data_IF_771886549143
#
_entry.id   IF_771886549143
#
_cell.length_a   1.000
_cell.length_b   1.000
_cell.length_c   1.000
_cell.angle_alpha   90.00
_cell.angle_beta   90.00
_cell.angle_gamma   90.00
#
_symmetry.space_group_name_H-M   'P 1'
#
loop_
_entity.id
_entity.type
_entity.pdbx_description
1 polymer ?
#
# COMPACT_ATOMS: atom_id res chain seq x y z
N UNK A 1 -25.05 30.45 -21.76
CA UNK A 1 -25.88 31.46 -23.21
C UNK A 1 -26.20 30.28 -24.04
N UNK A 2 -27.48 29.58 -24.05
CA UNK A 2 -28.12 29.41 -24.69
C UNK A 2 -28.45 30.14 -26.42
N UNK A 3 -28.13 29.19 -27.83
CA UNK A 3 -28.42 30.03 -28.86
C UNK A 3 -29.32 29.83 -29.59
N UNK A 4 -29.89 28.48 -29.29
CA UNK A 4 -31.19 27.72 -30.23
C UNK A 4 -31.53 26.26 -29.21
N UNK A 5 -33.17 25.98 -29.02
CA UNK A 5 -33.67 25.08 -28.13
C UNK A 5 -32.93 23.95 -28.39
N UNK A 6 -32.32 23.24 -27.91
CA UNK A 6 -31.50 21.68 -28.29
C UNK A 6 -30.17 21.94 -28.29
N UNK A 7 -29.44 23.49 -28.69
CA UNK A 7 -27.97 23.35 -29.01
C UNK A 7 -27.33 24.06 -27.94
N UNK A 8 -26.64 22.95 -27.50
CA UNK A 8 -25.77 23.64 -26.05
C UNK A 8 -24.67 23.95 -27.09
N UNK A 9 -24.01 25.14 -26.58
CA UNK A 9 -22.44 25.26 -27.32
C UNK A 9 -21.51 24.64 -26.31
N UNK A 10 -21.05 23.46 -26.97
CA UNK A 10 -20.14 22.67 -26.13
C UNK A 10 -18.66 23.51 -26.15
N UNK A 11 -18.41 24.12 -24.92
CA UNK A 11 -17.22 24.81 -24.61
C UNK A 11 -16.25 23.48 -23.91
N UNK A 12 -15.54 22.71 -25.10
CA UNK A 12 -14.77 21.84 -24.97
C UNK A 12 -13.59 22.47 -23.82
N UNK A 13 -14.08 22.84 -22.75
CA UNK A 13 -12.41 22.47 -21.33
C UNK A 13 -11.81 21.13 -22.24
N UNK A 14 -10.14 21.73 -22.93
CA UNK A 14 -9.84 20.98 -22.95
C UNK A 14 -9.20 19.74 -22.48
N UNK A 15 -8.77 19.15 -22.88
CA UNK A 15 -8.42 18.35 -21.82
C UNK A 15 -7.10 17.93 -21.01
N UNK A 16 -6.82 19.00 -20.80
CA UNK A 16 -5.66 19.84 -20.16
C UNK A 16 -5.79 20.75 -18.60
N UNK A 17 -6.96 21.14 -18.65
CA UNK A 17 -7.71 21.69 -17.34
C UNK A 17 -7.67 21.07 -16.54
N UNK A 18 -8.27 19.84 -16.19
CA UNK A 18 -8.72 19.11 -15.57
C UNK A 18 -8.16 18.47 -13.96
N UNK A 19 -6.77 18.58 -14.17
CA UNK A 19 -5.73 18.33 -13.02
C UNK A 19 -5.70 19.80 -11.73
N UNK A 20 -5.73 20.69 -12.91
CA UNK A 20 -6.17 21.97 -11.59
C UNK A 20 -7.14 21.99 -11.09
N UNK A 21 -8.42 21.81 -11.31
CA UNK A 21 -9.59 21.48 -10.91
C UNK A 21 -9.52 20.32 -9.94
N UNK A 22 -9.35 19.98 -10.07
CA UNK A 22 -9.17 18.39 -9.37
C UNK A 22 -7.85 18.97 -7.81
N UNK A 23 -6.70 19.50 -7.64
CA UNK A 23 -5.99 19.91 -7.17
C UNK A 23 -6.76 21.07 -6.30
N UNK A 24 -7.91 21.75 -6.78
CA UNK A 24 -8.48 22.83 -5.65
C UNK A 24 -9.47 21.69 -4.42
N UNK A 25 -10.15 20.92 -4.85
CA UNK A 25 -11.25 19.83 -4.25
C UNK A 25 -10.27 19.47 -3.44
N UNK A 26 -8.75 18.51 -4.00
CA UNK A 26 -8.24 17.42 -3.24
C UNK A 26 -7.27 17.87 -1.77
N UNK A 27 -7.02 19.01 -2.24
CA UNK A 27 -5.68 19.91 -1.31
C UNK A 27 -4.47 19.12 -1.41
N UNK A 28 -4.05 18.42 -2.97
CA UNK A 28 -3.35 17.54 -2.81
C UNK A 28 -2.52 18.70 -3.64
N UNK A 29 -0.81 18.63 -3.25
CA UNK A 29 -0.14 19.02 -4.35
C UNK A 29 0.37 17.91 -5.50
N UNK A 30 0.11 18.10 -6.35
CA UNK A 30 0.78 17.31 -7.01
C UNK A 30 1.71 17.48 -7.23
N UNK A 31 2.86 17.94 -7.39
CA UNK A 31 4.15 18.29 -7.69
C UNK A 31 4.82 17.54 -8.76
N UNK A 32 4.53 17.18 -10.41
CA UNK A 32 4.55 16.49 -11.26
C UNK A 32 6.28 17.25 -11.91
N UNK A 33 7.17 17.08 -11.24
CA UNK A 33 8.41 17.49 -11.88
C UNK A 33 9.49 17.50 -11.31
N UNK A 34 9.99 16.08 -10.74
CA UNK A 34 10.90 15.62 -10.19
C UNK A 34 11.09 14.01 -11.12
N UNK A 35 10.83 14.38 -12.15
CA UNK A 35 11.74 12.70 -13.12
C UNK A 35 12.75 13.61 -14.02
N UNK A 36 13.49 13.33 -13.85
CA UNK A 36 14.93 13.40 -14.92
C UNK A 36 15.82 14.95 -13.80
N UNK A 37 16.96 14.76 -13.09
CA UNK A 37 17.83 14.59 -13.29
C UNK A 37 19.05 14.36 -12.27
N UNK A 38 20.41 13.82 -12.26
CA UNK A 38 21.40 13.72 -11.17
C UNK A 38 21.06 12.19 -10.16
N UNK A 39 21.91 11.21 -10.70
CA UNK A 39 22.50 10.76 -10.02
C UNK A 39 23.20 11.41 -9.09
N UNK A 40 23.25 11.18 -7.45
CA UNK A 40 25.07 10.90 -6.31
C UNK A 40 25.19 9.70 -6.47
N UNK A 41 26.24 9.39 -6.71
CA UNK A 41 27.05 8.23 -6.03
C UNK A 41 27.77 8.55 -4.55
N UNK A 42 27.33 7.42 -4.22
CA UNK A 42 28.29 7.29 -2.31
C UNK A 42 27.69 7.57 -1.36
N UNK A 43 26.47 7.30 -0.30
CA UNK A 43 27.26 6.59 0.61
C UNK A 43 26.78 5.48 1.09
N UNK A 44 28.04 4.32 1.51
CA UNK A 44 27.81 3.17 1.56
C UNK A 44 27.75 3.43 3.08
N UNK A 45 26.45 3.18 4.02
CA UNK A 45 26.07 2.72 5.17
C UNK A 45 24.85 1.68 5.00
N UNK A 46 25.18 0.32 5.02
CA UNK A 46 24.46 -0.42 5.58
C UNK A 46 23.02 -0.76 5.47
N UNK A 47 22.04 -0.62 4.57
CA UNK A 47 20.99 -2.02 4.42
C UNK A 47 20.81 -2.22 3.42
N UNK A 48 20.87 -4.01 3.42
CA UNK A 48 20.66 -4.27 2.25
C UNK A 48 19.08 -4.79 2.20
N UNK A 49 18.36 -3.83 1.80
CA UNK A 49 16.81 -3.94 1.66
C UNK A 49 16.33 -4.98 0.64
N UNK A 50 17.43 -5.32 -0.30
CA UNK A 50 17.02 -6.19 -1.21
C UNK A 50 16.49 -7.25 -0.65
N UNK A 51 16.76 -8.20 0.57
CA UNK A 51 16.83 -9.42 1.46
C UNK A 51 15.23 -9.38 1.31
N UNK A 52 14.48 -8.41 1.73
CA UNK A 52 13.06 -8.08 2.25
C UNK A 52 11.95 -8.28 1.61
N UNK A 53 11.41 -9.73 1.37
CA UNK A 53 10.26 -10.12 0.91
C UNK A 53 8.65 -9.52 1.25
N UNK A 54 8.37 -8.27 0.67
CA UNK A 54 7.10 -8.03 1.28
C UNK A 54 5.91 -8.31 0.51
N UNK A 55 4.61 -9.19 1.01
CA UNK A 55 3.34 -9.41 0.21
C UNK A 55 2.48 -8.31 0.52
N UNK A 56 2.01 -7.99 -0.71
CA UNK A 56 0.78 -7.03 -0.44
C UNK A 56 -0.51 -7.23 -1.65
N UNK A 57 -1.00 -7.80 -0.74
CA UNK A 57 -2.71 -8.46 -0.79
C UNK A 57 -3.89 -7.43 -0.81
N UNK A 58 -4.67 -7.17 -1.71
CA UNK A 58 -5.81 -6.36 -2.44
C UNK A 58 -6.49 -6.82 -3.63
N UNK A 59 -7.52 -6.67 -3.01
CA UNK A 59 -8.67 -7.15 -4.37
C UNK A 59 -8.74 -6.21 -5.10
N UNK A 60 -8.49 -4.58 -5.37
CA UNK A 60 -8.56 -3.92 -6.16
C UNK A 60 -7.03 -3.69 -7.09
N UNK A 61 -7.14 -4.61 -8.26
CA UNK A 61 -6.17 -4.47 -9.32
C UNK A 61 -5.05 -2.79 -9.07
N UNK A 62 -5.29 -1.96 -9.11
CA UNK A 62 -4.81 -0.48 -8.90
C UNK A 62 -4.52 -0.22 -7.55
N UNK A 63 -5.06 -0.84 -6.41
CA UNK A 63 -4.78 -0.54 -5.38
C UNK A 63 -2.84 -1.41 -5.28
N UNK A 64 -3.59 -2.82 -5.46
CA UNK A 64 -2.28 -3.76 -5.61
C UNK A 64 -1.00 -3.17 -6.42
N UNK A 65 -1.43 -2.47 -7.89
CA UNK A 65 -0.40 -1.93 -8.70
C UNK A 65 0.39 -1.03 -8.29
N UNK A 66 -0.50 0.19 -7.31
CA UNK A 66 0.22 1.50 -6.34
C UNK A 66 1.35 0.86 -5.39
N UNK A 67 0.55 0.22 -4.56
CA UNK A 67 1.45 -0.40 -3.58
C UNK A 67 3.04 -1.09 -4.12
N UNK A 68 2.52 -1.96 -5.12
CA UNK A 68 3.51 -2.87 -6.27
C UNK A 68 4.74 -1.92 -6.39
N UNK A 69 4.51 -0.90 -7.01
CA UNK A 69 5.24 0.80 -7.75
C UNK A 69 6.01 1.14 -7.05
N UNK A 70 5.56 1.58 -5.45
CA UNK A 70 6.05 2.27 -4.53
C UNK A 70 7.14 1.43 -4.03
N UNK A 71 6.47 0.02 -3.51
CA UNK A 71 7.64 -1.02 -2.88
C UNK A 71 8.96 -0.77 -3.69
N UNK A 72 8.70 -1.24 -5.24
CA UNK A 72 9.72 -1.44 -5.95
C UNK A 72 10.62 0.08 -6.19
N UNK A 73 10.03 1.09 -6.15
CA UNK A 73 10.59 2.33 -5.80
C UNK A 73 11.58 2.45 -4.50
N UNK A 74 11.36 2.05 -3.56
CA UNK A 74 11.93 1.44 -2.32
C UNK A 74 13.15 0.27 -2.41
N UNK A 75 13.51 -0.33 -3.72
CA UNK A 75 14.40 -1.11 -3.79
C UNK A 75 13.92 -2.35 -3.05
N UNK A 76 12.58 -2.85 -2.70
CA UNK A 76 12.19 -3.91 -1.64
C UNK A 76 11.60 -4.87 -2.88
N UNK A 77 11.81 -6.17 -2.42
CA UNK A 77 11.18 -6.90 -3.18
C UNK A 77 9.32 -7.22 -3.14
N UNK A 78 8.56 -6.89 -3.74
CA UNK A 78 7.58 -6.84 -3.67
C UNK A 78 6.95 -8.23 -4.49
N UNK A 79 5.63 -9.23 -3.49
CA UNK A 79 4.64 -9.97 -3.85
C UNK A 79 3.22 -9.87 -3.83
N UNK A 80 2.71 -9.92 -4.66
CA UNK A 80 1.15 -9.47 -4.65
C UNK A 80 0.39 -10.32 -5.10
N UNK A 81 -0.79 -10.38 -4.41
CA UNK A 81 -1.94 -11.16 -3.79
C UNK A 81 -3.35 -10.24 -4.05
N UNK A 82 -4.33 -11.62 -4.37
CA UNK A 82 -5.72 -10.71 -5.11
C UNK A 82 -6.46 -11.06 -3.87
N UNK A 83 -6.63 -11.92 -3.08
CA UNK A 83 -7.20 -12.26 -2.18
C UNK A 83 -6.42 -13.22 -0.94
N UNK A 84 -6.74 -12.74 0.42
CA UNK A 84 -6.36 -13.50 1.37
C UNK A 84 -6.13 -14.96 1.63
N UNK A 85 -6.90 -15.57 0.51
CA UNK A 85 -6.59 -16.90 0.39
C UNK A 85 -5.24 -17.25 -0.79
N UNK A 86 -5.02 -16.57 -1.79
CA UNK A 86 -4.42 -16.75 -2.25
C UNK A 86 -2.38 -16.01 -1.65
N UNK A 87 -2.78 -15.10 -0.68
CA UNK A 87 -1.63 -14.56 -0.04
C UNK A 87 -0.95 -15.91 1.14
N UNK A 88 -2.34 -16.45 1.51
CA UNK A 88 -1.89 -17.94 2.43
C UNK A 88 -1.24 -18.65 1.75
N UNK A 89 -1.60 -18.87 0.30
CA UNK A 89 -0.85 -19.83 -0.69
C UNK A 89 0.55 -19.14 -0.80
N UNK A 90 1.08 -17.91 -1.31
CA UNK A 90 1.79 -17.33 -1.29
C UNK A 90 3.09 -17.35 0.01
N UNK A 91 2.31 -16.81 1.06
CA UNK A 91 3.29 -17.36 2.35
C UNK A 91 3.64 -18.59 2.72
N UNK A 92 3.01 -19.68 1.97
CA UNK A 92 2.72 -21.25 2.31
C UNK A 92 4.54 -21.49 1.17
N UNK A 93 4.70 -20.95 -0.15
CA UNK A 93 5.72 -20.81 -0.67
C UNK A 93 7.27 -20.30 -0.70
N UNK A 94 6.70 -19.08 -0.57
CA UNK A 94 7.63 -17.89 -0.07
C UNK A 94 7.83 -17.75 1.17
N UNK A 95 9.35 -16.98 1.72
CA UNK A 95 9.43 -16.54 2.94
C UNK A 95 9.19 -15.16 2.82
N UNK A 96 7.94 -14.68 3.37
CA UNK A 96 7.98 -13.00 3.85
C UNK A 96 8.06 -12.85 4.95
N UNK A 97 8.55 -11.33 4.84
CA UNK A 97 8.90 -10.93 6.02
C UNK A 97 7.76 -9.83 6.68
N UNK A 98 7.20 -9.20 5.80
CA UNK A 98 6.37 -8.39 6.16
C UNK A 98 5.11 -8.79 5.01
N UNK A 99 3.68 -8.63 6.03
CA UNK A 99 2.49 -8.72 4.86
C UNK A 99 1.66 -7.33 5.13
N UNK A 100 1.27 -6.69 4.15
CA UNK A 100 0.27 -5.76 3.42
C UNK A 100 -0.56 -6.21 3.31
N UNK A 101 -1.73 -6.19 4.16
CA UNK A 101 -3.24 -6.71 3.88
C UNK A 101 -4.48 -6.01 4.03
N UNK A 102 -4.76 -5.96 2.81
CA UNK A 102 -6.45 -4.88 2.85
C UNK A 102 -7.16 -5.22 4.04
N UNK A 103 -8.05 -4.70 4.82
CA UNK A 103 -8.58 -4.97 6.07
C UNK A 103 -10.36 -5.21 5.07
N UNK A 104 -10.71 -4.60 4.12
CA UNK A 104 -11.66 -4.29 3.83
C UNK A 104 -11.72 -5.25 2.26
N UNK A 105 -11.93 -6.59 2.30
CA UNK A 105 -11.82 -7.32 1.46
C UNK A 105 -12.99 -7.87 1.44
N UNK A 106 -14.16 -8.16 0.19
CA UNK A 106 -15.36 -8.88 0.18
C UNK A 106 -15.44 -10.44 0.39
N UNK A 107 -14.66 -11.45 0.18
CA UNK A 107 -14.69 -12.71 0.55
C UNK A 107 -13.93 -12.68 1.86
N UNK A 108 -12.58 -12.41 1.85
CA UNK A 108 -11.70 -13.08 2.85
C UNK A 108 -11.24 -11.62 3.89
N UNK A 109 -11.53 -10.93 4.87
CA UNK A 109 -10.95 -10.06 5.74
C UNK A 109 -9.98 -10.29 6.25
N UNK A 110 -8.81 -9.32 6.17
CA UNK A 110 -7.31 -9.18 6.66
C UNK A 110 -7.48 -9.80 7.96
N UNK A 111 -8.47 -9.58 9.13
CA UNK A 111 -8.57 -10.29 10.21
C UNK A 111 -8.66 -11.96 10.29
N UNK A 112 -9.22 -12.46 9.40
CA UNK A 112 -9.16 -14.46 9.07
C UNK A 112 -7.82 -14.39 8.43
N UNK A 113 -7.12 -13.67 7.70
CA UNK A 113 -5.66 -14.16 6.85
C UNK A 113 -5.10 -14.08 7.86
N UNK A 114 -5.05 -12.67 9.22
CA UNK A 114 -3.93 -12.97 9.86
C UNK A 114 -4.09 -13.76 11.33
N UNK A 115 -5.60 -14.55 11.67
CA UNK A 115 -5.57 -15.39 12.39
C UNK A 115 -5.39 -16.80 11.74
N UNK A 116 -5.33 -16.99 10.43
CA UNK A 116 -4.51 -17.93 9.77
C UNK A 116 -2.97 -17.98 9.75
N UNK A 117 -2.38 -17.09 9.61
CA UNK A 117 -1.06 -16.69 10.07
C UNK A 117 -0.95 -16.85 11.04
N UNK A 118 -1.23 -16.58 11.77
CA UNK A 118 -0.80 -17.08 13.10
C UNK A 118 -0.57 -18.77 13.80
N UNK A 119 -2.01 -19.21 13.26
CA UNK A 119 -2.16 -20.83 13.27
C UNK A 119 -1.72 -21.38 12.83
N UNK A 120 -0.43 -20.66 11.54
CA UNK A 120 0.25 -21.58 10.87
C UNK A 120 1.70 -21.21 11.54
N UNK A 121 1.49 -20.51 12.83
CA UNK A 121 2.60 -20.61 13.84
C UNK A 121 3.73 -19.14 13.02
N UNK A 122 3.25 -18.57 12.29
CA UNK A 122 4.11 -17.39 11.25
C UNK A 122 4.21 -15.96 12.45
N UNK A 123 5.27 -16.07 12.98
CA UNK A 123 5.45 -14.29 14.14
C UNK A 123 5.51 -13.33 12.95
N UNK A 124 5.44 -13.17 11.62
CA UNK A 124 5.81 -12.19 10.71
C UNK A 124 4.71 -10.95 11.50
N UNK A 125 5.12 -9.58 10.93
CA UNK A 125 4.69 -8.37 11.32
C UNK A 125 3.37 -8.46 9.75
N UNK A 126 1.94 -8.44 10.62
CA UNK A 126 0.59 -8.07 9.61
C UNK A 126 0.31 -6.82 9.73
N UNK A 127 0.65 -5.80 8.61
CA UNK A 127 -0.25 -4.73 8.47
C UNK A 127 -1.38 -4.41 7.96
N UNK A 128 -1.91 -4.11 8.35
CA UNK A 128 -3.44 -4.16 8.03
C UNK A 128 -3.56 -2.62 7.26
N UNK A 129 -4.29 -2.74 5.89
CA UNK A 129 -4.50 -1.48 5.61
C UNK A 129 -5.82 -1.32 5.15
N UNK A 130 -6.92 -0.32 5.89
CA UNK A 130 -7.85 0.07 5.83
C UNK A 130 -8.77 1.54 5.01
N UNK A 131 -9.62 1.69 4.49
CA UNK A 131 -9.98 2.89 4.33
C UNK A 131 -10.60 3.47 5.49
N UNK A 132 -11.35 3.10 6.68
CA UNK A 132 -11.74 3.17 7.38
C UNK A 132 -10.83 2.49 9.12
N UNK A 133 -9.86 3.49 9.80
CA UNK A 133 -9.19 2.81 10.30
C UNK A 133 -9.92 3.47 12.00
N UNK A 134 -11.16 3.05 11.99
CA UNK A 134 -11.93 3.45 13.50
C UNK A 134 -10.65 2.99 14.70
N UNK A 135 -10.95 3.51 15.86
CA UNK A 135 -10.19 2.61 17.03
C UNK A 135 -11.05 1.29 17.27
N UNK A 136 -12.24 1.44 16.79
CA UNK A 136 -12.70 0.07 17.26
C UNK A 136 -12.36 -1.29 16.09
N UNK A 137 -12.13 -0.49 15.11
CA UNK A 137 -11.17 -1.70 14.11
C UNK A 137 -9.73 -1.67 14.11
N UNK A 138 -9.50 -0.80 15.32
CA UNK A 138 -7.86 -1.12 15.34
C UNK A 138 -7.65 -1.91 16.60
N UNK A 139 -8.93 -2.11 17.28
CA UNK A 139 -9.40 -3.18 18.29
C UNK A 139 -9.38 -4.60 18.01
N UNK A 140 -10.22 -4.57 17.14
CA UNK A 140 -10.56 -5.64 16.88
C UNK A 140 -8.80 -6.19 15.76
N UNK A 141 -8.29 -5.37 15.07
CA UNK A 141 -6.95 -5.61 14.64
C UNK A 141 -6.59 -6.08 15.69
N UNK A 142 -6.04 -6.17 17.09
CA UNK A 142 -5.32 -6.21 18.13
C UNK A 142 -5.49 -7.60 18.52
N UNK A 143 -7.13 -7.50 18.88
CA UNK A 143 -7.22 -9.21 18.82
C UNK A 143 -7.53 -10.34 17.96
N UNK A 144 -7.17 -9.63 16.81
CA UNK A 144 -6.94 -10.67 15.45
C UNK A 144 -5.24 -11.19 15.46
N UNK A 145 -4.49 -10.88 16.50
CA UNK A 145 -3.07 -10.39 16.34
C UNK A 145 -2.18 -9.89 15.33
N UNK A 146 -3.14 -8.92 14.72
CA UNK A 146 -2.40 -7.49 13.79
C UNK A 146 -1.64 -6.76 14.67
N UNK A 147 -0.41 -6.18 13.60
CA UNK A 147 0.94 -5.79 14.33
C UNK A 147 0.31 -4.14 14.39
N UNK A 148 -0.27 -3.95 13.27
CA UNK A 148 -0.82 -2.24 12.32
C UNK A 148 -1.74 -2.15 11.93
N UNK A 149 -2.58 -1.20 11.81
CA UNK A 149 -3.25 -1.06 11.00
C UNK A 149 -3.04 0.36 10.33
N UNK A 150 -3.45 0.45 8.43
CA UNK A 150 -3.09 2.04 7.91
C UNK A 150 -4.51 2.79 7.30
N UNK A 151 -4.46 3.67 7.87
CA UNK A 151 -5.44 4.64 6.96
C UNK A 151 -4.92 4.46 5.39
N UNK A 152 -6.01 4.05 4.29
CA UNK A 152 -6.05 4.66 2.94
C UNK A 152 -6.33 6.00 3.26
N UNK A 153 -5.93 6.70 2.44
CA UNK A 153 -4.76 6.63 1.39
C UNK A 153 -3.39 6.09 1.55
N UNK A 154 -2.36 5.19 1.14
CA UNK A 154 -1.20 5.08 1.91
C UNK A 154 -0.34 5.71 0.91
N UNK A 155 0.30 6.64 1.46
CA UNK A 155 1.26 7.62 1.16
C UNK A 155 2.77 6.80 1.58
N UNK A 156 3.79 7.66 0.34
CA UNK A 156 5.00 6.94 -0.01
C UNK A 156 5.91 6.83 1.23
N UNK A 157 5.34 8.40 1.88
CA UNK A 157 6.22 8.94 3.32
C UNK A 157 5.78 7.65 4.41
N UNK A 158 4.65 7.29 4.46
CA UNK A 158 3.83 6.39 5.73
C UNK A 158 3.94 5.15 5.36
N UNK A 159 4.71 4.91 4.11
CA UNK A 159 4.42 2.95 3.67
C UNK A 159 6.20 2.91 4.05
N UNK A 160 7.16 4.36 3.07
CA UNK A 160 8.69 3.75 3.95
C UNK A 160 8.39 3.88 5.51
N UNK A 161 7.59 4.89 6.27
CA UNK A 161 8.08 4.66 7.85
C UNK A 161 7.93 3.61 7.91
N UNK A 162 6.67 3.08 7.73
CA UNK A 162 6.06 2.05 8.25
C UNK A 162 7.08 0.34 8.05
N UNK A 163 7.69 -0.09 6.48
CA UNK A 163 8.57 -0.58 6.32
C UNK A 163 9.93 -0.26 6.81
N UNK A 164 10.48 0.33 7.54
CA UNK A 164 11.76 0.81 8.16
C UNK A 164 11.38 0.13 9.55
N UNK A 165 10.65 0.55 10.03
CA UNK A 165 10.22 0.00 11.43
C UNK A 165 10.20 -1.30 11.97
N UNK A 166 9.15 -1.60 10.49
CA UNK A 166 8.71 -3.09 10.57
C UNK A 166 10.25 -4.34 10.64
N UNK A 167 10.97 -3.69 8.84
CA UNK A 167 12.48 -3.96 8.64
C UNK A 167 13.15 -4.10 10.07
N UNK A 168 13.58 -3.35 10.75
CA UNK A 168 14.13 -3.20 11.65
C UNK A 168 14.40 -4.27 13.21
N UNK A 169 12.46 -4.60 13.07
CA UNK A 169 12.30 -5.84 13.96
C UNK A 169 12.17 -6.69 13.25
N UNK A 170 11.82 -7.35 11.68
CA UNK A 170 12.01 -8.08 11.22
C UNK A 170 13.73 -9.00 11.37
N UNK A 171 14.37 -8.00 11.37
CA UNK A 171 15.88 -8.34 11.89
C UNK A 171 16.63 -8.52 13.07
N UNK A 172 15.49 -7.92 13.74
CA UNK A 172 16.03 -8.59 15.37
C UNK A 172 15.33 -9.67 15.74
N UNK A 173 14.56 -10.19 14.86
CA UNK A 173 13.89 -11.32 15.11
C UNK A 173 14.53 -12.76 14.48
N UNK A 174 15.41 -12.63 13.33
CA UNK A 174 16.40 -13.24 12.82
C UNK A 174 17.58 -13.21 13.23
N UNK A 175 18.34 -11.77 14.12
CA UNK A 175 19.36 -12.32 14.99
C UNK A 175 19.17 -13.10 16.53
#
# INVERSE_FOLDING_TARGET
>A
MERAPGEWVHSVASVHELPALLARIYSIELDSEALSSALPTTDKTADSNDDMMILVVDDHPINRRLLADQLGSLGYQCKTANDGVDALNVLSKNAIDIVLSDVNMPNMDGYRLTQRIRQLGLTLPVVGVTANALAEEKQRCLESGMDSCLSKPVTLDVLKQTLAVYAERVRKTRA
#
